data_IF_049262766874
#
_entry.id   IF_049262766874
#
_cell.length_a   1.000
_cell.length_b   1.000
_cell.length_c   1.000
_cell.angle_alpha   90.00
_cell.angle_beta   90.00
_cell.angle_gamma   90.00
#
_symmetry.space_group_name_H-M   'P 1'
#
loop_
_entity.id
_entity.type
_entity.pdbx_description
1 polymer ?
#
# COMPACT_ATOMS: atom_id res chain seq x y z
N UNK A 1 12.35 4.77 21.08
CA UNK A 1 11.38 3.72 20.84
C UNK A 1 10.57 3.86 19.69
N UNK A 2 9.66 5.27 20.03
CA UNK A 2 9.16 5.56 18.40
C UNK A 2 9.56 5.40 17.21
N UNK A 3 11.00 5.95 16.98
CA UNK A 3 11.65 5.69 15.92
C UNK A 3 11.95 4.26 15.53
N UNK A 4 12.24 3.30 15.95
CA UNK A 4 12.85 1.96 15.98
C UNK A 4 11.49 1.08 15.44
N UNK A 5 10.26 1.25 16.27
CA UNK A 5 9.15 1.01 15.71
C UNK A 5 8.59 1.49 14.91
N UNK A 6 8.91 2.58 13.53
CA UNK A 6 8.53 3.10 12.80
C UNK A 6 9.24 2.09 11.49
N UNK A 7 10.76 1.88 11.93
CA UNK A 7 11.78 1.09 10.78
C UNK A 7 10.78 -0.19 10.81
N UNK A 8 10.80 -0.90 12.30
CA UNK A 8 10.34 -2.14 12.43
C UNK A 8 8.63 -2.06 11.46
N UNK A 9 7.96 -1.51 11.85
CA UNK A 9 6.24 -1.49 11.19
C UNK A 9 6.68 -1.15 9.86
N UNK A 10 7.15 -0.55 9.31
CA UNK A 10 7.58 -0.24 7.86
C UNK A 10 8.02 -1.63 6.87
N UNK A 11 9.35 -2.21 7.99
CA UNK A 11 9.88 -3.21 7.35
C UNK A 11 8.72 -4.80 7.47
N UNK A 12 8.36 -4.72 8.75
CA UNK A 12 6.99 -5.95 8.61
C UNK A 12 5.80 -5.82 7.27
N UNK A 13 5.44 -4.81 7.46
CA UNK A 13 3.93 -4.29 6.09
C UNK A 13 5.24 -4.56 5.16
N UNK A 14 6.00 -3.84 4.72
CA UNK A 14 7.08 -4.63 3.23
C UNK A 14 7.19 -6.49 3.34
N UNK A 15 7.59 -7.01 4.25
CA UNK A 15 7.55 -8.20 4.17
C UNK A 15 6.18 -8.43 4.02
N UNK A 16 5.06 -8.25 4.85
CA UNK A 16 4.19 -9.12 4.75
C UNK A 16 3.48 -8.80 3.51
N UNK A 17 3.79 -7.69 2.89
CA UNK A 17 3.58 -7.44 1.40
C UNK A 17 3.85 -8.04 0.07
N UNK A 18 5.28 -8.81 0.57
CA UNK A 18 5.80 -9.73 -0.63
C UNK A 18 5.33 -11.04 -0.32
N UNK A 19 5.25 -11.37 0.62
CA UNK A 19 4.65 -12.89 1.07
C UNK A 19 3.57 -12.72 0.63
N UNK A 20 2.61 -11.97 0.76
CA UNK A 20 0.91 -11.64 0.10
C UNK A 20 1.51 -12.00 -1.32
N UNK A 21 2.02 -11.08 -2.06
CA UNK A 21 2.65 -11.36 -3.65
C UNK A 21 3.29 -12.62 -3.99
N UNK A 22 3.68 -13.45 -3.09
CA UNK A 22 3.94 -14.70 -3.44
C UNK A 22 3.07 -15.71 -3.45
N UNK A 23 1.64 -15.43 -2.62
CA UNK A 23 0.59 -16.39 -2.74
C UNK A 23 0.20 -15.69 -4.15
N UNK A 24 0.13 -15.00 -4.71
CA UNK A 24 -0.60 -14.95 -6.04
C UNK A 24 0.53 -14.74 -7.18
N UNK A 25 1.50 -15.63 -6.97
CA UNK A 25 2.48 -15.35 -7.94
C UNK A 25 1.76 -15.75 -9.81
N UNK A 26 0.92 -16.87 -9.70
CA UNK A 26 0.30 -17.64 -10.70
C UNK A 26 -0.91 -16.15 -11.41
N UNK A 27 -1.08 -16.07 -10.33
CA UNK A 27 -2.31 -14.91 -10.73
C UNK A 27 -1.81 -13.75 -11.01
N UNK A 28 -0.68 -13.40 -11.27
CA UNK A 28 0.03 -12.06 -11.18
C UNK A 28 0.00 -11.27 -12.95
N UNK A 29 0.19 -12.15 -13.69
CA UNK A 29 0.17 -11.56 -15.17
C UNK A 29 -0.92 -10.92 -15.16
N UNK A 30 -2.41 -11.89 -15.31
CA UNK A 30 -3.50 -11.40 -15.50
C UNK A 30 -4.07 -9.91 -14.06
N UNK A 31 -3.34 -9.62 -13.33
CA UNK A 31 -3.36 -8.26 -12.56
C UNK A 31 -2.84 -7.40 -13.12
N UNK A 32 -1.61 -7.39 -13.23
CA UNK A 32 -0.43 -6.81 -13.79
C UNK A 32 -0.62 -6.26 -15.40
N UNK A 33 -1.06 -6.51 -16.42
CA UNK A 33 -1.57 -6.33 -17.29
C UNK A 33 -2.84 -6.58 -18.15
N UNK A 34 -2.77 -5.46 -18.69
CA UNK A 34 -4.56 -5.49 -19.25
C UNK A 34 -4.61 -6.65 -20.46
N UNK A 35 -5.69 -7.26 -20.99
CA UNK A 35 -5.99 -8.17 -21.78
C UNK A 35 -7.56 -8.95 -21.84
N UNK A 36 -7.42 -10.03 -22.38
CA UNK A 36 -8.82 -10.29 -23.17
C UNK A 36 -8.86 -11.70 -22.13
N UNK A 37 -10.10 -11.86 -21.93
CA UNK A 37 -10.24 -13.12 -21.45
C UNK A 37 -11.48 -13.90 -21.90
N UNK A 38 -10.99 -14.63 -22.83
CA UNK A 38 -11.84 -15.50 -24.22
C UNK A 38 -12.31 -16.77 -23.13
N UNK A 39 -14.00 -16.61 -23.44
CA UNK A 39 -14.43 -17.87 -22.20
C UNK A 39 -15.61 -18.87 -23.73
N UNK A 40 -15.43 -18.03 -25.23
CA UNK A 40 -16.32 -19.57 -25.77
C UNK A 40 -15.64 -18.53 -27.21
N UNK A 41 -15.96 -19.60 -28.58
CA UNK A 41 -15.72 -19.58 -29.83
C UNK A 41 -14.89 -20.65 -30.14
N UNK A 42 -14.94 -20.64 -31.19
CA UNK A 42 -13.54 -21.58 -31.98
C UNK A 42 -13.09 -20.58 -33.24
N UNK A 43 -11.26 -20.98 -33.00
CA UNK A 43 -10.54 -20.81 -34.35
C UNK A 43 -9.53 -21.47 -34.17
N UNK A 44 -9.57 -21.79 -35.59
CA UNK A 44 -7.93 -22.45 -36.01
C UNK A 44 -6.55 -21.66 -35.22
N UNK A 45 -5.72 -22.38 -34.82
CA UNK A 45 -4.71 -22.26 -34.05
C UNK A 45 -3.53 -21.41 -35.13
N UNK A 46 -3.44 -21.99 -36.42
CA UNK A 46 -2.91 -21.00 -37.19
C UNK A 46 -3.18 -19.54 -38.03
N UNK A 47 -4.67 -19.80 -37.98
CA UNK A 47 -5.34 -18.13 -38.44
C UNK A 47 -4.92 -17.51 -37.19
N UNK A 48 -5.09 -18.17 -35.92
CA UNK A 48 -5.26 -16.66 -35.07
C UNK A 48 -3.80 -16.76 -34.27
N UNK A 49 -2.51 -17.54 -34.75
CA UNK A 49 -1.06 -17.39 -34.14
C UNK A 49 -0.82 -16.06 -35.27
N UNK A 50 -1.41 -16.52 -36.50
CA UNK A 50 -0.69 -15.23 -37.67
C UNK A 50 -1.39 -13.92 -37.54
N UNK A 51 -2.80 -14.01 -37.59
CA UNK A 51 -3.42 -12.62 -37.01
C UNK A 51 -2.96 -11.78 -35.82
N UNK A 52 -2.82 -12.72 -34.75
CA UNK A 52 -1.57 -12.06 -33.29
C UNK A 52 -0.69 -11.93 -33.42
N UNK A 53 0.21 -12.32 -34.25
CA UNK A 53 1.19 -12.01 -34.64
C UNK A 53 1.28 -10.62 -35.91
N UNK A 54 0.07 -10.49 -36.53
CA UNK A 54 0.37 -9.23 -37.34
C UNK A 54 -0.04 -8.41 -36.08
N UNK A 55 -1.11 -8.41 -35.64
CA UNK A 55 -1.53 -7.36 -34.56
C UNK A 55 -0.39 -6.94 -33.55
N UNK A 56 0.16 -7.88 -33.29
CA UNK A 56 1.18 -7.50 -31.98
C UNK A 56 2.28 -6.69 -33.04
N UNK A 57 2.77 -6.94 -34.25
CA UNK A 57 3.76 -6.24 -34.77
C UNK A 57 3.42 -4.71 -34.81
N UNK A 58 1.83 -4.64 -35.56
CA UNK A 58 1.39 -3.36 -35.92
C UNK A 58 1.22 -2.47 -35.32
N UNK A 59 0.84 -3.00 -33.77
CA UNK A 59 1.62 -2.18 -32.58
C UNK A 59 2.40 -1.93 -31.48
N UNK A 60 3.58 -2.39 -32.41
CA UNK A 60 4.63 -2.92 -31.74
C UNK A 60 4.72 -3.72 -30.32
N UNK A 61 3.55 -4.31 -29.97
CA UNK A 61 3.34 -4.71 -28.46
C UNK A 61 3.93 -6.65 -28.79
N UNK A 62 3.69 -6.77 -27.50
CA UNK A 62 3.58 -7.88 -26.80
C UNK A 62 2.80 -8.82 -26.53
N UNK A 63 1.94 -9.71 -27.33
CA UNK A 63 0.75 -10.38 -26.39
C UNK A 63 1.15 -11.94 -25.72
N UNK A 64 0.66 -12.21 -24.25
CA UNK A 64 1.13 -13.11 -23.91
C UNK A 64 -0.47 -14.19 -23.85
N UNK A 65 -0.49 -15.49 -24.15
CA UNK A 65 -1.28 -16.26 -23.94
C UNK A 65 -1.26 -16.89 -22.84
N UNK A 66 -1.74 -16.93 -21.72
CA UNK A 66 -1.75 -17.74 -20.53
C UNK A 66 -2.05 -19.32 -20.86
N UNK A 67 -0.84 -20.57 -20.58
CA UNK A 67 -1.17 -21.81 -21.08
C UNK A 67 -1.10 -22.94 -19.04
N UNK A 68 -2.14 -23.44 -18.64
CA UNK A 68 -2.42 -24.19 -17.40
C UNK A 68 -1.60 -25.41 -18.36
N UNK A 69 -0.63 -25.88 -17.02
CA UNK A 69 -0.32 -27.29 -17.49
C UNK A 69 0.23 -27.96 -15.88
N UNK A 70 -0.24 -29.33 -15.89
CA UNK A 70 0.11 -29.91 -14.70
C UNK A 70 1.08 -30.28 -14.97
N UNK A 71 1.98 -30.46 -14.06
CA UNK A 71 3.23 -31.03 -13.78
C UNK A 71 3.43 -32.00 -13.38
N UNK A 72 4.59 -32.84 -13.82
CA UNK A 72 5.31 -34.58 -13.58
C UNK A 72 4.61 -34.99 -11.28
N UNK A 73 4.67 -34.01 -10.71
CA UNK A 73 4.69 -34.38 -9.35
C UNK A 73 2.71 -33.21 -9.25
N UNK A 74 2.34 -33.49 -10.43
CA UNK A 74 0.54 -33.15 -10.04
C UNK A 74 0.35 -31.70 -9.56
N UNK A 75 1.87 -30.82 -9.79
CA UNK A 75 1.18 -29.59 -9.61
C UNK A 75 0.89 -28.16 -10.57
N UNK A 76 -0.27 -28.11 -10.38
CA UNK A 76 -0.23 -26.87 -11.58
C UNK A 76 1.03 -25.76 -11.52
N UNK A 77 0.75 -25.50 -13.32
CA UNK A 77 1.97 -24.47 -13.35
C UNK A 77 1.24 -23.63 -14.59
N UNK A 78 1.39 -22.08 -14.40
CA UNK A 78 1.12 -21.59 -15.39
C UNK A 78 2.48 -21.06 -16.35
N UNK A 79 2.32 -21.46 -17.60
CA UNK A 79 2.92 -21.32 -18.74
C UNK A 79 2.44 -19.83 -19.73
N UNK A 80 2.94 -19.72 -20.62
CA UNK A 80 3.03 -18.33 -21.12
C UNK A 80 3.29 -18.39 -23.07
N UNK A 81 2.59 -18.37 -23.88
CA UNK A 81 2.75 -18.32 -25.64
C UNK A 81 2.75 -16.51 -26.06
N UNK A 82 4.09 -16.13 -26.37
CA UNK A 82 4.28 -14.93 -27.09
C UNK A 82 4.19 -14.99 -28.28
N UNK A 83 3.18 -13.78 -28.90
CA UNK A 83 2.96 -12.88 -30.27
C UNK A 83 3.64 -11.73 -29.97
N UNK A 84 4.09 -11.63 -31.41
CA UNK A 84 4.65 -10.44 -31.57
C UNK A 84 6.42 -10.52 -31.27
N UNK A 85 7.67 -9.74 -31.77
CA UNK A 85 8.93 -9.55 -31.68
C UNK A 85 9.30 -9.47 -30.49
N UNK A 86 8.73 -9.72 -29.87
CA UNK A 86 9.69 -9.25 -28.15
C UNK A 86 9.40 -10.51 -27.41
N UNK A 87 10.46 -10.16 -26.11
CA UNK A 87 10.83 -11.61 -25.50
C UNK A 87 9.78 -11.14 -24.22
N UNK A 88 9.42 -12.56 -23.51
CA UNK A 88 8.38 -12.80 -22.76
C UNK A 88 9.38 -11.59 -21.66
N UNK A 89 8.88 -11.73 -20.19
CA UNK A 89 9.71 -11.19 -18.93
C UNK A 89 9.90 -12.65 -18.37
N UNK A 90 11.54 -12.70 -17.40
CA UNK A 90 12.27 -13.37 -17.23
C UNK A 90 11.00 -14.55 -16.09
N UNK A 91 10.14 -14.00 -15.46
CA UNK A 91 9.26 -14.25 -14.52
C UNK A 91 7.94 -15.03 -15.22
N UNK A 92 7.71 -14.33 -16.25
CA UNK A 92 6.95 -15.40 -17.29
C UNK A 92 7.60 -16.75 -18.18
N UNK A 93 7.65 -18.14 -17.23
CA UNK A 93 8.60 -18.95 -18.60
C UNK A 93 7.74 -19.29 -19.69
N UNK A 94 8.24 -19.63 -20.91
CA UNK A 94 7.75 -19.94 -22.25
C UNK A 94 7.20 -21.03 -22.00
N UNK A 95 5.55 -21.36 -22.85
CA UNK A 95 5.36 -22.71 -22.81
C UNK A 95 6.11 -23.49 -24.21
N UNK A 96 5.98 -24.97 -24.12
CA UNK A 96 6.71 -25.54 -25.10
C UNK A 96 5.64 -25.56 -26.08
N UNK A 97 6.27 -26.21 -27.21
CA UNK A 97 5.32 -26.24 -28.49
C UNK A 97 4.34 -27.30 -28.26
N UNK A 98 4.63 -28.28 -27.44
CA UNK A 98 3.98 -29.40 -27.20
C UNK A 98 2.60 -29.19 -26.39
N UNK A 99 2.80 -27.94 -25.04
CA UNK A 99 1.98 -27.29 -24.08
C UNK A 99 1.11 -26.53 -25.39
N UNK A 100 1.74 -25.87 -26.29
CA UNK A 100 1.07 -24.47 -26.94
C UNK A 100 -0.21 -25.99 -27.99
N UNK A 101 0.35 -26.86 -28.31
CA UNK A 101 -0.82 -27.28 -29.10
C UNK A 101 -1.89 -28.04 -28.22
N UNK A 102 -1.27 -28.54 -27.00
CA UNK A 102 -2.73 -29.49 -26.11
C UNK A 102 -3.40 -28.39 -25.47
N UNK A 103 -2.55 -27.30 -25.37
CA UNK A 103 -4.01 -25.92 -24.82
C UNK A 103 -5.04 -25.66 -25.43
N UNK A 104 -5.59 -25.32 -25.09
CA UNK A 104 -7.18 -24.62 -25.16
C UNK A 104 -7.26 -23.27 -25.84
N UNK A 105 -7.49 -22.83 -26.61
CA UNK A 105 -7.61 -21.42 -26.99
C UNK A 105 -8.37 -20.47 -26.46
N UNK A 106 -9.29 -20.75 -25.52
CA UNK A 106 -10.48 -20.17 -24.74
C UNK A 106 -9.69 -20.15 -23.55
N UNK A 107 -8.48 -18.92 -23.59
CA UNK A 107 -7.91 -18.44 -22.46
C UNK A 107 -7.68 -17.18 -22.40
N UNK A 108 -6.67 -16.43 -21.14
CA UNK A 108 -6.20 -14.85 -21.17
C UNK A 108 -5.10 -14.78 -22.19
N UNK A 109 -5.55 -13.73 -22.78
CA UNK A 109 -4.90 -12.74 -23.47
C UNK A 109 -4.08 -12.02 -22.84
N UNK A 110 -2.89 -11.41 -22.34
CA UNK A 110 -2.04 -10.16 -21.94
C UNK A 110 -1.83 -9.60 -22.69
N UNK A 111 -1.36 -8.43 -22.95
CA UNK A 111 -0.83 -7.41 -23.32
C UNK A 111 0.30 -7.15 -22.46
N UNK A 112 1.29 -7.59 -22.71
CA UNK A 112 2.82 -7.24 -21.93
C UNK A 112 3.02 -6.18 -21.61
N UNK A 113 3.71 -5.44 -23.56
CA UNK A 113 4.56 -3.88 -23.62
C UNK A 113 3.33 -3.36 -24.97
N UNK A 114 3.56 -1.93 -25.02
CA UNK A 114 3.45 -1.80 -26.83
C UNK A 114 2.27 -0.65 -26.43
N UNK A 115 1.68 -0.14 -27.46
CA UNK A 115 0.21 0.88 -28.01
C UNK A 115 -0.97 -0.68 -28.08
N UNK A 116 -1.40 -1.62 -28.06
CA UNK A 116 -2.20 -1.78 -28.03
C UNK A 116 -3.10 -2.33 -26.82
N UNK A 117 -4.24 -1.54 -27.69
CA UNK A 117 -5.41 -1.39 -26.52
C UNK A 117 -6.41 -3.17 -26.25
N UNK A 118 -6.77 -3.30 -24.55
CA UNK A 118 -7.49 -4.43 -24.52
C UNK A 118 -9.34 -4.38 -25.68
N UNK A 119 -9.30 -3.21 -26.06
CA UNK A 119 -10.87 -3.10 -26.61
C UNK A 119 -10.12 -3.44 -27.79
N UNK A 120 -8.97 -3.05 -28.39
CA UNK A 120 -9.00 -3.57 -29.95
C UNK A 120 -8.64 -5.41 -29.74
N UNK A 121 -7.94 -5.56 -29.01
CA UNK A 121 -7.47 -7.33 -28.84
C UNK A 121 -8.71 -7.44 -29.14
N UNK A 122 -9.80 -7.62 -28.14
CA UNK A 122 -10.84 -8.01 -27.79
C UNK A 122 -11.70 -8.36 -29.04
N UNK A 123 -12.03 -6.75 -29.63
CA UNK A 123 -12.72 -6.84 -31.22
C UNK A 123 -12.33 -7.73 -32.09
N UNK A 124 -10.71 -7.72 -32.58
CA UNK A 124 -9.95 -8.74 -33.31
C UNK A 124 -10.10 -9.91 -32.65
N UNK A 125 -10.20 -10.05 -31.47
CA UNK A 125 -10.42 -12.12 -31.17
C UNK A 125 -11.68 -12.21 -31.72
N UNK A 126 -12.75 -11.25 -31.06
CA UNK A 126 -13.95 -11.51 -31.96
C UNK A 126 -14.41 -11.85 -33.28
N UNK A 127 -13.41 -11.12 -33.85
CA UNK A 127 -13.85 -10.85 -35.69
C UNK A 127 -13.27 -12.64 -36.34
N UNK A 128 -12.47 -13.28 -35.49
CA UNK A 128 -11.72 -14.40 -35.47
C UNK A 128 -12.42 -15.60 -35.38
N UNK A 129 -13.80 -15.37 -34.42
CA UNK A 129 -14.57 -16.31 -34.32
C UNK A 129 -14.32 -16.51 -32.43
N UNK A 130 -14.09 -15.69 -31.79
CA UNK A 130 -13.72 -15.93 -30.32
C UNK A 130 -15.05 -15.20 -29.77
N UNK A 131 -15.98 -15.39 -29.53
CA UNK A 131 -17.17 -14.86 -29.64
C UNK A 131 -17.27 -14.18 -28.65
N UNK A 132 -17.00 -14.82 -27.11
CA UNK A 132 -17.07 -14.08 -25.66
C UNK A 132 -15.29 -13.70 -25.38
N UNK A 133 -14.87 -13.22 -25.95
CA UNK A 133 -13.67 -12.40 -25.67
C UNK A 133 -13.66 -11.28 -25.42
N UNK A 134 -13.60 -10.81 -23.42
CA UNK A 134 -14.06 -9.75 -22.63
C UNK A 134 -12.41 -9.07 -22.55
N UNK A 135 -13.16 -7.47 -22.74
CA UNK A 135 -11.64 -7.32 -22.44
C UNK A 135 -11.23 -6.56 -20.88
N UNK A 136 -10.58 -6.44 -20.78
CA UNK A 136 -9.91 -6.35 -19.21
C UNK A 136 -8.93 -5.05 -19.10
N UNK A 137 -9.34 -3.85 -18.38
CA UNK A 137 -8.07 -3.28 -18.07
C UNK A 137 -7.67 -3.29 -16.59
N UNK A 138 -6.09 -3.08 -16.42
CA UNK A 138 -5.68 -3.38 -15.07
C UNK A 138 -4.68 -2.44 -14.75
N UNK A 139 -5.46 -0.64 -14.29
CA UNK A 139 -5.17 -0.27 -13.67
C UNK A 139 -4.23 -0.62 -11.90
N UNK A 140 -3.01 0.12 -11.91
CA UNK A 140 -2.65 -0.25 -10.77
C UNK A 140 -2.86 0.24 -9.64
N UNK A 141 -3.42 1.00 -9.89
CA UNK A 141 -4.49 2.06 -8.49
C UNK A 141 -5.73 0.80 -8.21
N UNK A 142 -6.19 0.34 -8.97
CA UNK A 142 -7.78 -0.75 -8.82
C UNK A 142 -6.59 -1.96 -8.17
N UNK A 143 -5.70 -2.29 -8.56
CA UNK A 143 -4.67 -3.67 -8.03
C UNK A 143 -4.69 -3.29 -6.45
N UNK A 144 -3.90 -1.96 -5.86
CA UNK A 144 -3.72 -1.55 -4.71
C UNK A 144 -4.87 -1.87 -3.88
N UNK A 145 -6.30 -0.79 -4.42
CA UNK A 145 -7.86 -1.27 -4.12
C UNK A 145 -8.08 -2.65 -3.54
N UNK A 146 -8.05 -3.40 -4.65
CA UNK A 146 -8.54 -5.06 -4.35
C UNK A 146 -7.42 -5.39 -3.46
N UNK A 147 -6.14 -5.09 -2.97
CA UNK A 147 -5.40 -5.87 -1.98
C UNK A 147 -6.09 -5.24 -0.49
N UNK A 148 -6.90 -4.31 -0.70
CA UNK A 148 -7.50 -3.46 0.55
C UNK A 148 -8.74 -4.44 1.06
N UNK A 149 -9.38 -5.20 -0.18
CA UNK A 149 -10.39 -6.14 -0.04
C UNK A 149 -10.57 -7.57 0.59
N UNK A 150 -9.07 -7.44 0.65
CA UNK A 150 -8.70 -9.04 1.69
C UNK A 150 -8.83 -8.72 3.30
N UNK A 151 -9.26 -9.41 4.17
CA UNK A 151 -9.53 -9.21 5.21
C UNK A 151 -8.36 -9.31 6.19
N UNK A 152 -7.58 -10.11 5.71
CA UNK A 152 -5.92 -10.33 6.40
C UNK A 152 -4.98 -8.76 6.13
N UNK A 153 -5.11 -8.35 4.87
CA UNK A 153 -4.22 -7.20 4.46
C UNK A 153 -4.91 -5.92 5.64
N UNK A 154 -6.38 -5.73 5.60
CA UNK A 154 -6.47 -5.01 6.60
C UNK A 154 -6.56 -5.44 7.84
N UNK A 155 -6.69 -6.44 8.50
CA UNK A 155 -6.33 -6.34 9.86
C UNK A 155 -5.16 -6.24 9.92
N UNK A 156 -4.39 -6.90 9.05
CA UNK A 156 -2.71 -6.35 9.10
C UNK A 156 -1.81 -4.59 9.48
N UNK A 157 -2.87 -4.42 8.44
CA UNK A 157 -2.51 -2.58 8.87
C UNK A 157 -3.46 -2.14 9.49
N UNK A 158 -4.62 -2.45 10.20
CA UNK A 158 -4.89 -2.10 11.18
C UNK A 158 -4.24 -1.87 12.46
N UNK A 159 -3.92 -3.88 12.53
CA UNK A 159 -2.62 -3.62 14.30
C UNK A 159 -1.57 -2.63 13.86
N UNK A 160 -0.92 -2.62 12.60
CA UNK A 160 0.51 -1.21 12.98
C UNK A 160 -0.11 -0.31 12.71
N UNK A 161 -1.40 0.42 12.57
CA UNK A 161 -2.18 1.55 12.97
C UNK A 161 -2.48 2.06 14.38
N UNK A 162 -2.99 1.25 15.00
CA UNK A 162 -3.18 1.36 16.27
C UNK A 162 -2.12 1.24 16.93
N UNK A 163 -1.04 0.33 16.72
CA UNK A 163 0.56 0.17 17.98
C UNK A 163 1.02 1.90 17.51
N UNK A 164 1.30 2.53 16.12
CA UNK A 164 1.63 3.43 15.86
C UNK A 164 0.88 4.97 16.69
N UNK A 165 -0.30 4.50 16.62
CA UNK A 165 -0.91 5.76 17.38
C UNK A 165 -0.60 6.01 19.28
N UNK A 166 -0.69 3.79 19.62
CA UNK A 166 -0.55 4.60 21.34
C UNK A 166 0.97 4.76 20.99
N UNK A 167 1.68 4.68 20.70
CA UNK A 167 3.03 5.82 20.57
C UNK A 167 3.28 7.03 20.20
N UNK A 168 2.57 7.21 19.49
CA UNK A 168 2.24 8.74 19.55
C UNK A 168 1.73 8.83 20.61
N UNK A 169 0.14 8.95 21.12
CA UNK A 169 0.08 9.21 21.94
C UNK A 169 0.76 9.55 23.54
N UNK A 170 1.54 8.28 23.60
CA UNK A 170 2.65 8.04 24.64
C UNK A 170 3.74 8.93 24.26
N UNK A 171 4.28 9.81 23.57
CA UNK A 171 5.26 10.68 23.27
C UNK A 171 4.60 12.00 23.73
N UNK A 172 3.28 12.01 23.40
CA UNK A 172 3.11 13.34 23.13
C UNK A 172 2.75 13.53 24.92
N UNK A 173 1.99 12.92 26.03
CA UNK A 173 2.15 12.34 27.38
C UNK A 173 3.29 13.15 27.82
N UNK A 174 4.65 12.05 27.66
CA UNK A 174 5.62 12.28 27.74
C UNK A 174 6.33 14.10 27.80
N UNK A 175 6.17 14.68 26.43
CA UNK A 175 5.89 15.84 26.16
C UNK A 175 5.47 16.99 26.65
N UNK A 176 4.29 16.35 27.14
CA UNK A 176 3.24 17.54 27.82
C UNK A 176 3.87 18.43 28.98
N UNK A 177 4.63 17.87 29.89
CA UNK A 177 5.49 18.43 30.96
C UNK A 177 6.07 19.88 30.50
N UNK A 178 7.12 19.58 29.39
CA UNK A 178 8.14 19.92 28.76
C UNK A 178 6.97 21.58 27.95
N UNK A 179 6.37 20.67 26.94
CA UNK A 179 5.34 21.86 26.40
C UNK A 179 4.65 22.60 26.96
N UNK A 180 3.74 22.07 28.06
CA UNK A 180 3.66 23.14 29.44
C UNK A 180 4.68 24.16 29.40
N UNK A 181 5.48 23.89 30.29
CA UNK A 181 6.56 25.36 30.38
C UNK A 181 6.83 25.86 29.42
N UNK A 182 7.23 25.81 28.40
CA UNK A 182 7.54 26.07 26.70
C UNK A 182 6.33 27.49 26.61
N UNK A 183 5.23 26.92 26.87
CA UNK A 183 3.91 27.66 26.19
C UNK A 183 3.66 29.02 27.42
N UNK A 184 4.19 28.39 28.76
CA UNK A 184 4.36 29.18 30.17
C UNK A 184 4.78 30.60 29.48
N UNK A 185 5.90 29.77 28.93
CA UNK A 185 7.14 30.84 28.63
C UNK A 185 7.39 31.90 27.44
N UNK A 186 5.68 31.79 26.57
CA UNK A 186 5.62 32.49 25.73
C UNK A 186 5.29 31.82 24.42
N UNK A 187 6.04 30.81 23.90
CA UNK A 187 6.16 30.06 22.70
C UNK A 187 4.65 30.14 22.13
N UNK A 188 4.60 30.52 20.65
CA UNK A 188 3.21 30.12 20.26
C UNK A 188 2.81 28.61 19.84
N UNK A 189 1.53 27.87 20.13
CA UNK A 189 0.95 27.04 19.80
C UNK A 189 1.21 26.46 18.65
N UNK A 190 1.23 27.37 17.82
CA UNK A 190 1.00 26.58 16.53
C UNK A 190 2.61 26.39 15.60
N UNK A 191 3.60 27.06 16.72
CA UNK A 191 5.24 26.97 16.24
C UNK A 191 5.40 25.24 17.05
N UNK A 192 4.77 25.09 18.35
CA UNK A 192 4.78 23.61 18.65
C UNK A 192 3.72 22.77 18.26
N UNK A 193 3.04 23.13 17.61
CA UNK A 193 2.08 21.72 16.46
C UNK A 193 3.39 21.69 15.53
N UNK A 194 3.36 22.75 14.41
CA UNK A 194 4.27 22.65 13.33
C UNK A 194 5.22 21.64 13.93
N UNK A 195 6.29 22.01 14.70
CA UNK A 195 7.38 21.13 15.01
C UNK A 195 7.19 19.89 15.38
N UNK A 196 6.40 19.75 16.26
CA UNK A 196 5.89 18.15 16.43
C UNK A 196 5.42 17.59 14.97
N UNK A 197 4.98 18.06 14.37
CA UNK A 197 4.67 17.47 12.96
C UNK A 197 5.52 17.13 11.83
N UNK A 198 6.36 18.17 12.09
CA UNK A 198 7.66 18.24 10.62
C UNK A 198 8.45 17.15 11.66
N UNK A 199 8.73 17.11 12.94
CA UNK A 199 9.75 15.62 13.63
C UNK A 199 9.02 14.66 13.28
N UNK A 200 7.58 14.00 13.54
CA UNK A 200 7.01 12.98 13.15
C UNK A 200 7.41 12.43 11.50
N UNK A 201 6.82 13.93 10.91
CA UNK A 201 7.07 13.65 9.37
C UNK A 201 8.26 13.17 8.70
N UNK A 202 9.34 13.65 9.26
CA UNK A 202 10.55 13.71 9.14
C UNK A 202 10.93 12.52 10.06
N UNK A 203 10.61 11.73 10.56
CA UNK A 203 10.85 10.58 11.11
C UNK A 203 10.17 9.51 10.39
N UNK A 204 8.98 9.57 9.95
CA UNK A 204 8.19 8.46 9.04
C UNK A 204 9.47 8.56 7.74
N UNK A 205 9.27 9.83 7.20
CA UNK A 205 10.23 9.34 6.22
C UNK A 205 11.46 9.09 6.03
N UNK A 206 12.21 9.22 7.25
CA UNK A 206 13.81 8.67 7.37
C UNK A 206 14.00 7.21 8.09
N UNK A 207 12.41 6.78 8.60
CA UNK A 207 12.98 5.27 8.69
C UNK A 207 11.92 4.79 7.97
N UNK A 208 11.17 5.32 7.34
CA UNK A 208 10.24 4.58 5.85
C UNK A 208 11.27 3.88 4.82
N UNK A 209 11.82 4.79 4.56
CA UNK A 209 12.76 4.88 3.11
C UNK A 209 13.80 3.57 2.85
N UNK A 210 14.42 3.48 4.07
CA UNK A 210 15.63 2.42 4.41
C UNK A 210 14.45 0.96 4.32
N UNK A 211 13.43 1.17 4.97
CA UNK A 211 12.75 -0.72 4.80
C UNK A 211 12.27 -0.54 3.28
N UNK A 212 11.78 0.42 2.63
CA UNK A 212 11.14 0.78 1.59
C UNK A 212 12.80 -0.01 0.56
N UNK A 213 13.88 0.83 0.51
CA UNK A 213 14.78 -0.02 -0.50
C UNK A 213 15.32 -1.10 0.00
N UNK A 214 15.06 -1.87 1.31
CA UNK A 214 15.29 -3.67 1.32
C UNK A 214 14.38 -4.37 1.02
N UNK A 215 12.96 -3.64 0.66
CA UNK A 215 12.00 -4.35 0.25
C UNK A 215 12.04 -4.79 -1.35
N UNK A 216 12.44 -3.81 -1.60
CA UNK A 216 12.89 -3.42 -3.65
C UNK A 216 14.01 -4.16 -3.63
N UNK A 217 15.31 -4.68 -3.00
CA UNK A 217 16.22 -4.90 -3.39
C UNK A 217 15.51 -6.39 -2.91
N UNK A 218 15.00 -7.27 -2.61
CA UNK A 218 14.51 -8.38 -1.97
C UNK A 218 13.60 -8.69 -3.00
N UNK A 219 12.81 -7.66 -3.48
CA UNK A 219 11.96 -8.43 -4.83
C UNK A 219 12.52 -8.97 -5.63
N UNK A 220 13.80 -7.58 -6.22
CA UNK A 220 14.62 -7.82 -7.23
C UNK A 220 15.78 -9.74 -7.09
N UNK A 221 15.97 -9.92 -6.21
CA UNK A 221 16.71 -10.67 -5.95
C UNK A 221 15.69 -12.06 -5.54
N UNK A 222 14.03 -11.86 -5.70
CA UNK A 222 13.30 -13.04 -5.59
C UNK A 222 12.92 -13.63 -7.23
N UNK A 223 13.33 -12.25 -8.29
CA UNK A 223 12.84 -12.21 -9.32
C UNK A 223 11.26 -11.59 -9.33
N UNK A 224 11.09 -11.03 -8.87
CA UNK A 224 9.84 -10.23 -8.89
C UNK A 224 9.63 -9.34 -10.31
N UNK A 225 8.89 -8.64 -11.29
CA UNK A 225 8.75 -7.70 -12.06
C UNK A 225 8.97 -6.31 -11.47
N UNK A 226 9.16 -5.65 -12.51
CA UNK A 226 9.52 -3.95 -12.00
C UNK A 226 8.18 -3.42 -11.51
N UNK A 227 6.94 -4.12 -12.59
CA UNK A 227 5.59 -3.56 -12.40
C UNK A 227 5.37 -3.92 -10.53
N UNK A 228 5.84 -4.70 -10.06
CA UNK A 228 5.44 -5.30 -8.82
C UNK A 228 5.86 -4.55 -7.84
N UNK A 229 7.35 -3.83 -7.99
CA UNK A 229 7.84 -2.78 -7.69
C UNK A 229 6.92 -1.19 -7.49
N UNK A 230 6.38 -1.00 -8.61
CA UNK A 230 5.99 0.30 -8.20
C UNK A 230 4.38 0.17 -7.69
N UNK A 231 3.87 -1.50 -7.00
CA UNK A 231 2.85 -1.76 -6.60
C UNK A 231 2.86 -1.10 -5.21
N UNK A 232 4.34 -1.43 -4.78
CA UNK A 232 5.21 -1.73 -3.24
C UNK A 232 5.24 -0.09 -2.88
N UNK A 233 5.66 0.60 -3.86
CA UNK A 233 5.68 1.86 -4.07
C UNK A 233 4.33 2.71 -3.66
N UNK A 234 3.40 2.76 -4.04
CA UNK A 234 2.11 3.21 -4.01
C UNK A 234 1.34 2.81 -2.78
N UNK A 235 1.58 1.65 -2.66
CA UNK A 235 1.25 0.89 -0.68
C UNK A 235 1.87 1.68 -0.07
N UNK A 236 3.01 1.39 0.13
CA UNK A 236 4.20 1.97 0.42
C UNK A 236 4.02 3.97 1.22
N UNK A 237 3.36 4.74 0.04
CA UNK A 237 3.38 5.96 -0.13
C UNK A 237 2.29 5.83 1.16
N UNK A 238 0.73 5.00 0.51
CA UNK A 238 -0.81 5.12 0.93
C UNK A 238 -0.41 4.93 2.66
N UNK A 239 -0.03 3.58 2.76
CA UNK A 239 0.61 3.70 4.47
C UNK A 239 1.36 4.90 4.99
N UNK A 240 2.56 5.30 4.82
CA UNK A 240 2.84 6.38 5.61
C UNK A 240 2.16 7.47 5.08
N UNK A 241 1.22 7.77 4.29
CA UNK A 241 0.29 9.37 4.22
C UNK A 241 -0.87 9.07 5.69
N UNK A 242 -1.53 7.43 5.61
CA UNK A 242 -1.97 7.25 6.73
C UNK A 242 -1.70 7.62 8.33
N UNK A 243 -0.37 7.36 8.92
CA UNK A 243 0.82 7.28 9.77
C UNK A 243 0.50 9.18 9.95
N UNK A 244 1.20 9.67 8.76
CA UNK A 244 0.98 10.79 8.90
C UNK A 244 -0.40 11.80 9.14
N UNK A 245 -1.20 11.42 8.73
CA UNK A 245 -3.10 11.60 8.85
C UNK A 245 -3.01 11.36 10.88
N UNK A 246 -2.62 10.71 11.02
CA UNK A 246 -2.71 9.88 12.09
C UNK A 246 -2.05 10.60 13.18
N UNK A 247 -0.78 11.38 12.79
CA UNK A 247 0.08 11.88 13.58
C UNK A 247 -0.48 13.30 13.36
N UNK A 248 -0.86 14.17 12.45
CA UNK A 248 -1.78 15.35 12.81
C UNK A 248 -2.99 15.23 13.97
N UNK A 249 -4.02 14.29 13.09
CA UNK A 249 -4.94 14.08 14.26
C UNK A 249 -4.65 14.16 15.57
N UNK A 250 -3.26 13.41 16.45
CA UNK A 250 -3.23 13.59 17.49
C UNK A 250 -2.71 14.59 18.03
N UNK A 251 -1.67 15.48 16.93
CA UNK A 251 -1.42 16.92 17.54
C UNK A 251 -2.33 18.03 17.31
N UNK A 252 -3.51 17.90 17.11
CA UNK A 252 -4.63 18.78 16.81
C UNK A 252 -5.42 18.44 17.88
N UNK A 253 -5.37 17.35 18.35
CA UNK A 253 -6.23 17.26 19.49
C UNK A 253 -4.96 17.32 21.00
N UNK A 254 -3.86 17.25 20.64
CA UNK A 254 -3.01 17.83 21.97
C UNK A 254 -3.24 19.47 22.04
N UNK A 255 -3.05 19.88 20.65
CA UNK A 255 -3.33 21.35 20.62
C UNK A 255 -4.67 22.39 21.16
N UNK A 256 -6.02 21.73 21.07
CA UNK A 256 -6.89 21.62 21.62
C UNK A 256 -6.70 21.40 22.94
N UNK A 257 -5.96 20.24 23.53
CA UNK A 257 -6.23 20.05 25.19
C UNK A 257 -5.39 20.46 25.75
N UNK A 258 -4.59 21.28 25.16
CA UNK A 258 -3.55 22.43 25.78
C UNK A 258 -4.16 23.94 26.37
N UNK A 259 -5.08 24.54 24.97
CA UNK A 259 -5.65 25.86 24.67
C UNK A 259 -6.86 25.43 25.57
N UNK A 260 -7.82 24.45 25.88
CA UNK A 260 -8.47 24.58 26.88
C UNK A 260 -7.73 24.32 28.46
N UNK A 261 -7.12 23.77 28.55
CA UNK A 261 -6.61 23.53 30.03
C UNK A 261 -6.05 24.86 30.41
N UNK A 262 -5.22 25.66 29.53
CA UNK A 262 -4.51 26.88 29.95
C UNK A 262 -6.27 27.90 29.98
N UNK A 263 -6.94 28.28 29.38
CA UNK A 263 -8.29 28.58 29.68
C UNK A 263 -8.90 28.46 30.75
N UNK A 264 -9.10 27.21 31.29
CA UNK A 264 -9.57 26.68 32.87
C UNK A 264 -8.19 27.25 33.98
N UNK A 265 -7.09 27.66 33.45
CA UNK A 265 -5.98 28.38 34.32
C UNK A 265 -6.82 29.35 34.46
N UNK A 266 -6.60 30.66 33.53
CA UNK A 266 -6.91 31.53 33.59
C UNK A 266 -8.32 31.89 34.14
N UNK A 267 -9.32 30.91 33.49
CA UNK A 267 -10.24 31.16 34.28
C UNK A 267 -10.39 31.28 35.92
N UNK A 268 -9.52 30.30 36.29
CA UNK A 268 -9.20 30.24 37.91
C UNK A 268 -8.61 31.25 38.59
N UNK A 269 -7.31 31.91 38.02
CA UNK A 269 -6.90 32.81 38.34
C UNK A 269 -7.85 33.56 38.69
N UNK A 270 -8.30 34.03 37.50
CA UNK A 270 -9.63 35.25 37.93
C UNK A 270 -10.37 35.18 38.82
N UNK A 271 -10.62 33.80 39.05
CA UNK A 271 -11.67 33.19 40.29
C UNK A 271 -10.77 33.03 41.87
N UNK A 272 -9.73 32.77 41.81
CA UNK A 272 -8.86 32.98 43.04
C UNK A 272 -8.58 34.30 43.39
N UNK A 273 -8.89 35.84 42.43
CA UNK A 273 -8.57 36.87 43.06
C UNK A 273 -9.89 37.67 43.73
N UNK A 274 -10.65 36.91 43.08
CA UNK A 274 -12.21 37.21 44.11
C UNK A 274 -11.92 36.43 45.49
N UNK A 275 -11.51 35.19 45.47
CA UNK A 275 -11.25 34.50 46.99
C UNK A 275 -10.61 34.46 47.57
N UNK A 276 -9.40 35.49 47.37
CA UNK A 276 -8.57 36.16 48.74
C UNK A 276 -8.94 37.10 49.09
N UNK A 277 -10.01 37.37 49.60
CA UNK A 277 -10.28 37.86 50.43
C UNK A 277 -11.49 37.15 51.54
N UNK A 278 -11.56 35.73 51.13
CA UNK A 278 -12.59 34.82 51.60
C UNK A 278 -11.94 33.52 52.73
N UNK A 279 -10.51 33.65 52.31
CA UNK A 279 -9.87 32.08 52.81
C UNK A 279 -8.67 32.80 53.50
N UNK A 280 -8.83 33.89 54.08
CA UNK A 280 -7.52 33.87 55.43
C UNK A 280 -8.16 33.11 56.70
N UNK A 281 -9.42 32.74 56.90
CA UNK A 281 -9.88 32.14 58.20
C UNK A 281 -10.12 30.69 58.03
N UNK A 282 -9.97 29.75 57.32
CA UNK A 282 -9.71 28.75 57.21
C UNK A 282 -8.95 27.45 57.12
N UNK A 283 -7.36 27.73 57.10
CA UNK A 283 -6.38 26.93 57.06
C UNK A 283 -5.89 26.69 58.49
N UNK A 284 -6.15 26.79 59.13
CA UNK A 284 -6.18 26.55 61.03
C UNK A 284 -5.92 25.24 61.05
N UNK A 285 -5.88 23.80 60.17
CA UNK A 285 -6.15 22.63 60.87
C UNK A 285 -5.99 21.87 60.07
N UNK A 286 -4.46 21.50 59.73
CA UNK A 286 -3.93 20.18 60.17
C UNK A 286 -4.21 19.08 58.14
N UNK A 287 -3.20 17.82 57.94
CA UNK A 287 -2.28 18.01 57.22
C UNK A 287 -2.10 16.64 56.32
N UNK A 288 -0.92 16.70 55.40
CA UNK A 288 -0.40 15.89 54.81
C UNK A 288 -0.25 14.23 54.36
N UNK A 289 0.41 14.18 53.44
CA UNK A 289 0.05 12.70 52.79
C UNK A 289 -0.49 12.67 51.84
N UNK A 290 -0.11 12.12 50.51
CA UNK A 290 0.62 10.40 50.24
C UNK A 290 1.70 10.61 48.73
N UNK A 291 2.37 9.96 48.45
CA UNK A 291 3.28 9.94 47.46
C UNK A 291 3.08 7.98 47.40
N UNK A 292 2.78 8.20 46.05
CA UNK A 292 3.12 6.78 45.34
C UNK A 292 2.68 6.78 44.26
#
# INVERSE_FOLDING_TARGET
>A
MKRVFLFISNLLLTFFLIATLSFWKEALPQRLFPGVAVHSGQVDYTTLKQELDSLAKEHNSLIARTIWEVDSDGKSRTLYEAFGDGQLPDWMPPASQESIHKSDLLNNYNIISGTLTSQELATHLKELGLEKANAFENDRVSFVLAMFTQPDQLISMLIFLLTFLALIVIGQIQSLSQSGIRLISGERLSHLFFRSLARDGLDILLFGLPALLIACILLISLGYPYEVQTFLGILFILYNSLLLLLSLLIALLFTISLKKSISSLSSKENYQSSQSYAFSTLVRYLPFYWLL
#
